data_IF_498109364694
#
_entry.id   IF_498109364694
#
_cell.length_a   1.000
_cell.length_b   1.000
_cell.length_c   1.000
_cell.angle_alpha   90.00
_cell.angle_beta   90.00
_cell.angle_gamma   90.00
#
_symmetry.space_group_name_H-M   'P 1'
#
loop_
_entity.id
_entity.type
_entity.pdbx_description
1 polymer ?
#
# COMPACT_ATOMS: atom_id res chain seq x y z
N UNK A 1 12.04 -34.39 -86.86
CA UNK A 1 11.06 -33.33 -87.41
C UNK A 1 9.83 -33.26 -87.07
N UNK A 2 10.13 -31.83 -86.72
CA UNK A 2 8.43 -31.39 -85.99
C UNK A 2 7.39 -30.82 -86.38
N UNK A 3 6.21 -31.11 -85.45
CA UNK A 3 6.14 -29.90 -84.39
C UNK A 3 4.56 -29.60 -83.82
N UNK A 4 4.52 -28.27 -83.12
CA UNK A 4 3.60 -27.79 -82.50
C UNK A 4 2.61 -28.41 -81.59
N UNK A 5 1.64 -27.47 -80.81
CA UNK A 5 1.60 -26.35 -80.42
C UNK A 5 1.56 -25.66 -78.42
N UNK A 6 2.17 -25.09 -78.17
CA UNK A 6 1.27 -23.95 -77.46
C UNK A 6 0.67 -24.08 -75.94
N UNK A 7 0.85 -22.95 -75.41
CA UNK A 7 0.85 -22.43 -74.16
C UNK A 7 0.08 -23.09 -73.29
N UNK A 8 0.37 -22.58 -72.11
CA UNK A 8 -0.32 -21.62 -71.03
C UNK A 8 0.50 -21.69 -69.64
N UNK A 9 -0.05 -20.38 -69.07
CA UNK A 9 1.02 -19.33 -68.03
C UNK A 9 0.99 -20.14 -66.81
N UNK A 10 1.65 -19.49 -65.87
CA UNK A 10 1.68 -20.14 -64.31
C UNK A 10 3.15 -19.67 -63.31
N UNK A 11 2.14 -18.89 -62.84
CA UNK A 11 2.95 -18.07 -61.32
C UNK A 11 4.20 -18.66 -60.59
N UNK A 12 5.20 -18.08 -60.56
CA UNK A 12 5.98 -17.88 -59.76
C UNK A 12 6.00 -18.21 -58.09
N UNK A 13 6.39 -19.57 -57.46
CA UNK A 13 6.49 -20.12 -55.54
C UNK A 13 7.73 -20.33 -55.62
N UNK A 14 8.42 -19.36 -55.26
CA UNK A 14 9.38 -20.01 -53.92
C UNK A 14 9.02 -19.58 -52.61
N UNK A 15 9.36 -21.12 -52.32
CA UNK A 15 9.20 -21.75 -51.19
C UNK A 15 10.25 -21.05 -50.19
N UNK A 16 9.87 -20.19 -49.90
CA UNK A 16 11.01 -19.28 -48.87
C UNK A 16 10.08 -20.19 -46.94
N UNK A 17 10.72 -21.27 -46.76
CA UNK A 17 10.57 -21.63 -45.32
C UNK A 17 10.70 -20.59 -44.48
N UNK A 18 10.04 -19.68 -43.94
CA UNK A 18 9.67 -18.87 -43.03
C UNK A 18 9.49 -19.42 -42.10
N UNK A 19 10.80 -20.03 -41.13
CA UNK A 19 10.84 -20.63 -39.70
C UNK A 19 9.79 -19.61 -38.95
N UNK A 20 8.45 -19.65 -38.54
CA UNK A 20 7.77 -18.59 -37.38
C UNK A 20 8.25 -19.06 -36.02
N UNK A 21 8.89 -18.47 -35.89
CA UNK A 21 9.53 -18.43 -34.00
C UNK A 21 8.66 -17.78 -33.12
N UNK A 22 8.35 -18.49 -32.25
CA UNK A 22 7.60 -18.05 -31.45
C UNK A 22 8.40 -16.67 -30.52
N UNK A 23 7.40 -15.77 -30.70
CA UNK A 23 7.92 -14.64 -30.15
C UNK A 23 7.71 -14.80 -28.57
N UNK A 24 8.42 -15.57 -27.77
CA UNK A 24 8.51 -15.40 -26.50
C UNK A 24 9.01 -13.60 -25.89
N UNK A 25 8.53 -13.95 -24.44
CA UNK A 25 8.55 -12.40 -24.24
C UNK A 25 9.62 -11.46 -23.52
N UNK A 26 10.86 -11.33 -24.44
CA UNK A 26 12.36 -10.65 -23.92
C UNK A 26 11.75 -9.23 -23.51
N UNK A 27 10.50 -8.50 -23.62
CA UNK A 27 10.14 -7.55 -22.42
C UNK A 27 9.87 -8.01 -21.01
N UNK A 28 9.00 -8.76 -20.76
CA UNK A 28 8.93 -9.31 -19.23
C UNK A 28 9.89 -9.43 -18.19
N UNK A 29 11.43 -9.72 -19.01
CA UNK A 29 12.53 -10.22 -18.33
C UNK A 29 13.80 -8.81 -17.80
N UNK A 30 13.23 -7.98 -18.75
CA UNK A 30 14.11 -6.52 -18.85
C UNK A 30 13.03 -5.85 -17.34
N UNK A 31 12.13 -5.58 -17.68
CA UNK A 31 11.11 -4.77 -16.45
C UNK A 31 11.23 -5.55 -15.28
N UNK A 32 11.54 -7.17 -14.80
CA UNK A 32 11.71 -7.85 -13.67
C UNK A 32 13.45 -7.34 -13.30
N UNK A 33 14.25 -7.27 -14.53
CA UNK A 33 15.64 -6.94 -13.56
C UNK A 33 16.04 -5.29 -13.26
N UNK A 34 15.63 -4.49 -14.31
CA UNK A 34 15.36 -2.96 -13.98
C UNK A 34 14.66 -2.75 -12.82
N UNK A 35 13.44 -3.37 -12.68
CA UNK A 35 12.88 -3.12 -10.95
C UNK A 35 13.91 -3.70 -10.05
N UNK A 36 14.39 -5.14 -9.90
CA UNK A 36 15.54 -5.46 -8.99
C UNK A 36 16.80 -4.24 -8.91
N UNK A 37 17.02 -3.41 -9.87
CA UNK A 37 18.13 -2.45 -10.03
C UNK A 37 17.54 -1.40 -9.23
N UNK A 38 16.44 -0.53 -9.76
CA UNK A 38 15.59 0.32 -9.26
C UNK A 38 15.37 -0.22 -7.40
N UNK A 39 15.23 -0.89 -6.84
CA UNK A 39 14.99 -1.98 -5.60
C UNK A 39 16.34 -1.58 -4.61
N UNK A 40 17.40 -2.43 -5.51
CA UNK A 40 18.32 -2.17 -5.01
C UNK A 40 19.37 -0.37 -5.09
N UNK A 41 19.04 0.40 -5.99
CA UNK A 41 19.39 1.76 -5.95
C UNK A 41 19.11 2.02 -4.50
N UNK A 42 17.57 2.21 -5.09
CA UNK A 42 16.46 2.49 -3.21
C UNK A 42 16.93 2.05 -1.76
N UNK A 43 17.61 1.18 -1.40
CA UNK A 43 18.36 0.61 -0.38
C UNK A 43 19.56 1.42 0.05
N UNK A 44 20.08 2.42 -1.22
CA UNK A 44 21.49 2.47 -1.15
C UNK A 44 21.05 4.09 -0.78
N UNK A 45 19.72 4.70 -1.62
CA UNK A 45 19.82 6.12 -0.51
C UNK A 45 18.88 6.13 0.16
N UNK A 46 19.36 6.39 1.22
CA UNK A 46 18.06 6.98 2.52
C UNK A 46 17.02 7.94 2.41
N UNK A 47 16.98 7.73 1.39
CA UNK A 47 16.05 9.19 1.02
C UNK A 47 14.34 8.80 0.69
N UNK A 48 13.40 8.81 1.87
CA UNK A 48 12.00 8.48 2.06
C UNK A 48 11.16 8.93 0.69
N UNK A 49 11.61 10.33 0.48
CA UNK A 49 11.00 10.47 -0.52
C UNK A 49 11.27 10.46 -2.71
N UNK A 50 12.30 10.26 -2.62
CA UNK A 50 13.07 9.49 -3.72
C UNK A 50 11.87 8.24 -4.01
N UNK A 51 12.43 7.44 -2.79
CA UNK A 51 11.95 6.14 -2.61
C UNK A 51 10.55 6.39 -3.07
N UNK A 52 9.31 7.07 -2.18
CA UNK A 52 8.39 7.25 -2.75
C UNK A 52 7.74 7.58 -4.13
N UNK A 53 8.79 8.55 -4.47
CA UNK A 53 8.51 8.90 -6.00
C UNK A 53 8.55 7.83 -6.60
N UNK A 54 9.19 6.85 -7.14
CA UNK A 54 10.16 5.84 -7.38
C UNK A 54 9.02 5.03 -7.37
N UNK A 55 8.39 4.16 -6.16
CA UNK A 55 7.86 3.02 -6.07
C UNK A 55 6.30 3.28 -6.66
N UNK A 56 5.85 5.32 -6.63
CA UNK A 56 4.79 5.75 -7.35
C UNK A 56 4.58 5.38 -8.80
N UNK A 57 5.49 5.54 -9.29
CA UNK A 57 6.07 5.90 -10.63
C UNK A 57 6.04 4.40 -11.20
N UNK A 58 6.34 3.33 -10.47
CA UNK A 58 6.20 2.15 -10.95
C UNK A 58 5.44 1.54 -10.81
N UNK A 59 4.48 1.95 -10.11
CA UNK A 59 2.85 1.16 -9.58
C UNK A 59 1.94 1.91 -11.11
N UNK A 60 2.38 2.46 -11.90
CA UNK A 60 1.75 3.24 -13.00
C UNK A 60 1.20 2.56 -13.61
N UNK A 61 0.96 0.77 -13.75
CA UNK A 61 1.25 0.10 -14.85
C UNK A 61 0.35 -1.29 -14.12
N UNK A 62 -0.01 -1.90 -15.19
CA UNK A 62 -0.66 -3.30 -13.99
C UNK A 62 0.43 -4.12 -14.56
N UNK A 63 0.92 -4.42 -15.72
CA UNK A 63 2.13 -5.35 -15.61
C UNK A 63 3.71 -5.22 -14.47
N UNK A 64 3.80 -3.69 -14.06
CA UNK A 64 4.31 -3.49 -12.79
C UNK A 64 4.12 -3.53 -11.40
N UNK A 65 2.70 -3.48 -11.36
CA UNK A 65 2.13 -3.84 -10.20
C UNK A 65 2.48 -5.28 -9.91
N UNK A 66 2.00 -6.06 -10.85
CA UNK A 66 1.94 -7.40 -11.02
C UNK A 66 3.56 -7.79 -10.17
N UNK A 67 4.50 -7.08 -10.81
CA UNK A 67 5.87 -7.49 -10.88
C UNK A 67 6.63 -7.04 -9.06
N UNK A 68 5.81 -5.90 -8.82
CA UNK A 68 5.80 -4.98 -7.58
C UNK A 68 5.62 -5.41 -6.72
N UNK A 69 4.38 -6.61 -6.51
CA UNK A 69 4.03 -7.41 -5.30
C UNK A 69 4.61 -8.90 -5.61
N UNK A 70 5.40 -9.33 -6.62
CA UNK A 70 6.75 -10.56 -6.17
C UNK A 70 7.97 -10.15 -5.84
N UNK A 71 8.17 -9.12 -6.27
CA UNK A 71 9.56 -8.39 -5.95
C UNK A 71 10.02 -7.85 -4.32
N UNK A 72 9.01 -7.97 -3.58
CA UNK A 72 8.96 -7.66 -1.98
C UNK A 72 8.91 -6.20 -2.16
N UNK A 73 8.22 -5.14 -2.59
CA UNK A 73 8.16 -4.01 -2.89
C UNK A 73 7.26 -3.45 -1.54
N UNK A 74 5.93 -4.11 -1.35
CA UNK A 74 5.38 -4.68 -0.30
C UNK A 74 5.52 -3.80 0.92
N UNK A 75 7.14 -4.65 1.90
CA UNK A 75 7.34 -3.84 3.18
C UNK A 75 8.18 -2.61 2.78
N UNK A 76 8.63 -2.24 1.80
CA UNK A 76 9.11 -1.14 1.75
C UNK A 76 8.07 0.08 1.85
N UNK A 77 6.92 0.01 1.15
CA UNK A 77 5.73 0.96 0.88
C UNK A 77 5.24 0.56 2.75
N UNK A 78 5.08 0.18 2.86
CA UNK A 78 4.80 -0.16 4.34
C UNK A 78 5.75 0.39 5.26
N UNK A 79 7.02 -0.08 5.41
CA UNK A 79 7.84 1.34 5.79
C UNK A 79 7.59 2.74 5.37
N UNK A 80 7.65 2.82 4.30
CA UNK A 80 7.38 4.34 4.18
C UNK A 80 5.89 5.06 4.94
N UNK A 81 5.12 4.41 5.17
CA UNK A 81 3.48 4.41 5.57
C UNK A 81 3.87 4.98 7.11
N UNK A 82 4.71 3.87 7.84
CA UNK A 82 4.54 3.14 9.37
C UNK A 82 6.02 3.70 10.11
N UNK A 83 6.90 4.09 9.38
CA UNK A 83 8.25 4.18 9.48
C UNK A 83 8.27 4.81 10.81
N UNK A 84 9.00 4.45 11.74
CA UNK A 84 9.32 5.60 13.08
C UNK A 84 10.19 6.65 12.30
N UNK A 85 9.66 7.70 13.15
CA UNK A 85 9.78 9.19 12.33
C UNK A 85 10.76 10.44 13.81
N UNK A 86 10.99 9.66 14.54
CA UNK A 86 11.30 10.17 15.72
C UNK A 86 12.39 11.16 15.79
N UNK A 87 13.30 11.32 14.94
CA UNK A 87 14.44 11.93 14.15
C UNK A 87 14.42 13.43 13.26
N UNK A 88 12.59 13.26 12.88
CA UNK A 88 11.85 13.73 11.74
C UNK A 88 11.61 14.62 12.11
N UNK A 89 11.66 15.82 13.32
CA UNK A 89 10.90 17.15 13.97
C UNK A 89 10.72 18.21 13.60
N UNK A 90 11.71 18.35 12.35
CA UNK A 90 11.85 19.69 11.64
C UNK A 90 10.61 19.70 10.77
N UNK A 91 9.97 21.10 10.53
CA UNK A 91 9.28 21.20 9.62
C UNK A 91 8.55 20.95 7.94
N UNK A 92 10.18 21.36 7.60
CA UNK A 92 10.13 20.43 6.30
C UNK A 92 10.18 19.01 5.84
N UNK A 93 11.01 18.31 7.24
CA UNK A 93 10.86 17.06 6.90
C UNK A 93 9.63 15.92 7.70
N UNK A 94 9.03 16.58 7.94
CA UNK A 94 7.53 16.46 8.57
C UNK A 94 6.04 16.53 7.20
N UNK A 95 6.56 17.54 6.64
CA UNK A 95 5.90 18.00 5.45
C UNK A 95 6.22 16.81 3.99
N UNK A 96 7.89 16.93 4.39
CA UNK A 96 7.95 15.15 3.47
C UNK A 96 7.47 14.28 3.35
N UNK A 97 7.43 13.73 4.74
CA UNK A 97 7.36 12.62 5.45
C UNK A 97 5.71 12.06 4.98
N UNK A 98 4.89 13.27 5.19
CA UNK A 98 3.73 12.91 4.49
C UNK A 98 3.14 13.05 2.96
N UNK A 99 4.13 13.62 2.60
CA UNK A 99 3.77 13.50 0.71
C UNK A 99 4.12 11.95 0.32
N UNK A 100 5.38 11.53 0.91
CA UNK A 100 5.89 10.19 0.90
C UNK A 100 5.06 9.11 1.22
N UNK A 101 4.17 9.47 2.23
CA UNK A 101 3.51 8.56 2.94
C UNK A 101 2.09 8.94 1.67
N UNK A 102 1.58 9.54 1.18
CA UNK A 102 0.50 9.78 0.15
C UNK A 102 1.19 8.58 -0.78
N UNK A 103 2.27 9.20 -1.44
CA UNK A 103 2.62 8.39 -2.32
C UNK A 103 2.46 6.97 -2.14
N UNK A 104 3.13 6.27 -1.22
CA UNK A 104 3.07 4.76 -1.08
C UNK A 104 1.51 4.51 -0.91
N UNK A 105 0.99 5.10 -0.39
CA UNK A 105 -0.66 4.42 -0.32
C UNK A 105 -1.10 4.62 -1.12
N UNK A 106 -0.65 5.80 -2.71
CA UNK A 106 -1.62 5.49 -3.72
C UNK A 106 -0.76 4.00 -4.64
N UNK A 107 0.48 3.99 -4.48
CA UNK A 107 1.24 2.51 -4.80
C UNK A 107 0.87 1.61 -4.38
N UNK A 108 0.34 1.41 -3.07
CA UNK A 108 -0.17 0.39 -2.56
C UNK A 108 -1.33 0.08 -3.16
N UNK A 109 -2.48 1.10 -3.41
CA UNK A 109 -3.52 0.81 -3.68
C UNK A 109 -3.43 0.30 -5.08
N UNK A 110 -2.45 1.19 -5.64
CA UNK A 110 -2.81 0.56 -7.31
C UNK A 110 -1.82 -1.21 -7.80
N UNK A 111 -1.14 -1.58 -6.59
CA UNK A 111 -0.67 -2.70 -6.11
C UNK A 111 -1.90 -3.74 -6.11
N UNK A 112 -2.72 -3.02 -5.86
CA UNK A 112 -3.78 -4.24 -5.43
C UNK A 112 -4.83 -3.94 -6.02
N UNK A 113 -5.44 -2.89 -6.95
CA UNK A 113 -6.68 -2.44 -7.62
C UNK A 113 -7.28 -3.35 -8.16
N UNK A 114 -6.68 -4.66 -8.66
CA UNK A 114 -6.91 -5.38 -9.79
C UNK A 114 -6.57 -6.92 -9.24
N UNK A 115 -7.99 -7.24 -8.21
CA UNK A 115 -7.78 -8.76 -7.50
C UNK A 115 -8.20 -9.39 -8.61
N UNK A 116 -6.98 -10.56 -9.18
CA UNK A 116 -6.99 -12.13 -9.90
C UNK A 116 -8.13 -13.31 -9.13
N UNK A 117 -8.05 -13.30 -7.82
CA UNK A 117 -8.33 -14.21 -7.24
C UNK A 117 -9.09 -14.05 -5.81
N UNK A 118 -9.97 -14.87 -4.96
CA UNK A 118 -10.23 -14.27 -3.76
C UNK A 118 -9.31 -14.07 -2.71
N UNK A 119 -8.29 -14.06 -2.78
CA UNK A 119 -7.14 -13.64 -1.74
C UNK A 119 -7.43 -11.80 -2.17
N UNK A 120 -7.12 -12.02 -3.50
CA UNK A 120 -6.66 -10.04 -3.78
C UNK A 120 -8.23 -9.62 -3.32
N UNK A 121 -9.55 -10.20 -3.60
CA UNK A 121 -10.55 -9.28 -3.10
C UNK A 121 -10.35 -9.39 -1.23
N UNK A 122 -10.07 -10.59 -0.72
CA UNK A 122 -9.83 -10.22 0.57
C UNK A 122 -8.79 -9.00 1.01
N UNK A 123 -7.74 -9.40 0.32
CA UNK A 123 -6.80 -7.71 0.48
C UNK A 123 -6.90 -6.19 0.43
N UNK A 124 -7.96 -6.58 -1.13
CA UNK A 124 -8.54 -4.94 -1.43
C UNK A 124 -9.34 -4.70 -0.47
N UNK A 125 -10.64 -5.76 -0.11
CA UNK A 125 -11.32 -4.98 1.27
C UNK A 125 -10.61 -4.72 2.62
N UNK A 126 -9.31 -4.96 2.99
CA UNK A 126 -8.67 -4.91 4.49
C UNK A 126 -8.22 -3.48 3.68
N UNK A 127 -7.29 -3.45 2.70
CA UNK A 127 -6.66 -2.09 2.36
C UNK A 127 -7.88 -0.82 2.08
N UNK A 128 -8.72 -1.16 1.77
CA UNK A 128 -9.64 0.54 2.05
C UNK A 128 -10.09 0.51 2.81
N UNK A 129 -10.28 -0.67 4.04
CA UNK A 129 -10.72 -0.24 5.49
C UNK A 129 -9.59 0.37 6.48
N UNK A 130 -8.02 0.28 6.15
CA UNK A 130 -6.59 0.64 6.80
C UNK A 130 -6.42 1.96 6.13
N UNK A 131 -7.47 2.20 4.49
CA UNK A 131 -6.79 3.43 3.98
C UNK A 131 -8.24 4.77 4.60
N UNK A 132 -8.79 4.21 4.95
CA UNK A 132 -9.62 5.36 5.88
C UNK A 132 -9.32 5.03 7.65
N UNK A 133 -8.89 4.40 7.93
CA UNK A 133 -7.70 4.70 9.06
C UNK A 133 -6.79 5.46 9.19
N UNK A 134 -5.87 5.66 8.18
CA UNK A 134 -4.68 6.20 8.04
C UNK A 134 -4.75 7.75 7.81
N UNK A 135 -6.13 7.71 6.54
CA UNK A 135 -6.50 9.18 6.36
C UNK A 135 -6.85 9.78 7.42
N UNK A 136 -7.83 9.02 8.36
CA UNK A 136 -8.30 9.76 9.82
C UNK A 136 -7.33 9.78 10.96
N UNK A 137 -6.15 9.31 10.94
CA UNK A 137 -4.62 9.39 11.91
C UNK A 137 -3.78 10.50 11.29
N UNK A 138 -4.04 10.63 9.69
CA UNK A 138 -3.14 11.93 9.09
C UNK A 138 -4.08 13.34 9.29
N UNK A 139 -5.25 13.16 9.12
CA UNK A 139 -5.83 14.07 9.90
C UNK A 139 -5.90 14.49 11.25
N UNK A 140 -6.00 14.02 12.42
CA UNK A 140 -5.73 13.48 13.58
C UNK A 140 -4.28 14.69 13.82
N UNK A 141 -3.35 14.19 13.34
CA UNK A 141 -2.03 14.96 13.56
C UNK A 141 -1.79 16.26 12.89
N UNK A 142 -2.63 16.48 11.55
CA UNK A 142 -2.76 17.96 11.00
C UNK A 142 -2.97 18.43 11.89
N UNK A 143 -4.37 18.26 12.30
CA UNK A 143 -5.41 18.75 13.70
C UNK A 143 -4.23 20.01 14.56
N UNK A 144 -3.39 18.22 15.07
CA UNK A 144 -2.21 18.76 16.35
C UNK A 144 -1.48 19.69 15.84
N UNK A 145 -0.54 19.61 14.58
CA UNK A 145 0.17 20.15 14.18
C UNK A 145 -0.05 21.84 14.12
N UNK A 146 -1.17 21.88 13.76
CA UNK A 146 -2.10 23.11 13.16
C UNK A 146 -2.49 23.56 14.98
N UNK A 147 -2.51 23.11 15.70
CA UNK A 147 -3.01 23.71 17.02
C UNK A 147 -2.01 24.37 17.86
N UNK A 148 -0.52 23.62 17.38
CA UNK A 148 0.80 24.06 18.34
C UNK A 148 1.01 25.02 17.51
N UNK A 149 1.22 24.94 16.29
CA UNK A 149 1.76 26.27 15.51
C UNK A 149 1.01 27.47 15.55
N UNK A 150 -0.84 27.56 15.07
CA UNK A 150 -1.46 28.65 15.45
C UNK A 150 -2.03 28.80 16.42
N UNK A 151 -1.84 28.25 17.72
CA UNK A 151 -2.45 29.04 18.92
C UNK A 151 -4.41 28.27 18.79
N UNK A 152 -4.95 28.72 19.82
CA UNK A 152 -6.28 28.83 19.55
C UNK A 152 -7.11 29.19 18.09
N UNK A 153 -6.37 30.15 17.33
CA UNK A 153 -7.02 30.75 16.02
C UNK A 153 -6.76 29.62 14.84
N UNK A 154 -6.85 28.47 15.13
CA UNK A 154 -6.29 27.52 14.04
C UNK A 154 -7.39 27.20 13.37
N UNK A 155 -7.75 27.15 12.09
CA UNK A 155 -9.00 27.47 11.04
C UNK A 155 -9.14 25.94 10.90
N UNK A 156 -8.37 24.69 11.29
CA UNK A 156 -8.14 23.43 10.78
C UNK A 156 -9.67 22.79 11.93
N UNK A 157 -10.23 21.87 11.38
CA UNK A 157 -11.52 21.76 11.63
C UNK A 157 -11.17 20.35 13.11
N UNK A 158 -11.37 20.11 13.41
CA UNK A 158 -10.79 18.78 14.60
C UNK A 158 -11.54 17.88 13.80
N UNK A 159 -10.92 16.64 13.43
CA UNK A 159 -11.35 15.15 12.48
C UNK A 159 -12.52 14.74 13.50
N UNK A 160 -13.20 14.89 13.40
CA UNK A 160 -14.27 13.53 13.73
C UNK A 160 -14.40 12.31 13.21
N UNK A 161 -14.50 10.90 14.39
CA UNK A 161 -14.43 10.02 13.77
C UNK A 161 -15.54 9.38 13.62
N UNK A 162 -16.71 10.07 14.11
CA UNK A 162 -18.07 9.58 13.33
C UNK A 162 -18.49 10.04 12.23
N UNK A 163 -18.20 11.14 11.60
CA UNK A 163 -18.19 11.88 10.09
C UNK A 163 -17.04 11.27 8.83
N UNK A 164 -16.08 10.93 9.84
CA UNK A 164 -15.04 9.84 9.16
C UNK A 164 -15.38 8.34 8.92
N UNK A 165 -16.60 7.93 9.38
CA UNK A 165 -17.29 6.80 9.45
C UNK A 165 -16.09 5.42 10.19
N UNK A 166 -15.19 6.03 11.15
CA UNK A 166 -13.88 5.38 11.74
C UNK A 166 -14.11 3.93 12.76
N UNK A 167 -15.58 4.50 13.91
CA UNK A 167 -16.25 3.22 14.22
C UNK A 167 -16.55 1.82 13.45
N UNK A 168 -17.37 2.30 12.06
CA UNK A 168 -17.85 1.21 11.19
C UNK A 168 -16.64 0.53 10.69
N UNK A 169 -15.52 1.17 10.45
CA UNK A 169 -14.40 0.23 9.59
C UNK A 169 -13.58 -0.22 10.48
N UNK A 170 -13.35 0.18 11.81
CA UNK A 170 -12.40 -0.67 13.03
C UNK A 170 -13.25 -2.11 13.39
N UNK A 171 -14.82 -1.86 13.79
CA UNK A 171 -15.32 -2.64 13.88
C UNK A 171 -15.58 -4.18 13.10
N UNK A 172 -15.44 -3.40 11.51
CA UNK A 172 -15.27 -4.86 10.34
C UNK A 172 -13.95 -4.96 10.64
N UNK A 173 -12.91 -4.34 10.74
CA UNK A 173 -11.42 -4.91 10.73
C UNK A 173 -11.38 -5.93 11.99
N UNK A 174 -11.93 -5.64 12.91
CA UNK A 174 -11.74 -6.25 14.34
C UNK A 174 -12.45 -7.93 14.29
N UNK A 175 -13.49 -7.78 13.30
CA UNK A 175 -14.94 -9.07 12.74
C UNK A 175 -13.62 -9.88 12.00
N UNK A 176 -13.18 -9.11 10.84
CA UNK A 176 -12.25 -9.83 10.22
C UNK A 176 -11.19 -10.54 10.90
N UNK A 177 -10.44 -10.23 11.67
CA UNK A 177 -9.19 -10.52 12.51
C UNK A 177 -9.60 -11.62 13.05
N UNK A 178 -10.73 -11.98 13.17
CA UNK A 178 -10.89 -13.56 13.63
C UNK A 178 -10.56 -14.82 12.76
N UNK A 179 -10.60 -14.42 11.19
CA UNK A 179 -9.78 -15.15 10.70
C UNK A 179 -8.51 -15.47 9.80
N UNK A 180 -7.68 -16.39 9.77
CA UNK A 180 -6.37 -16.14 9.78
C UNK A 180 -6.12 -15.59 8.80
N UNK A 181 -6.79 -16.10 7.52
CA UNK A 181 -6.33 -15.40 6.06
C UNK A 181 -6.69 -14.04 6.11
N UNK A 182 -7.20 -13.60 6.73
CA UNK A 182 -7.89 -12.32 6.95
C UNK A 182 -6.69 -11.28 8.01
N UNK A 183 -6.09 -11.72 9.59
CA UNK A 183 -5.07 -11.50 9.41
C UNK A 183 -3.95 -11.34 9.08
N UNK A 184 -3.69 -12.24 7.82
CA UNK A 184 -2.52 -12.76 6.97
C UNK A 184 -2.50 -11.21 5.95
N UNK A 185 -3.50 -11.20 5.61
CA UNK A 185 -4.02 -9.52 4.85
C UNK A 185 -3.64 -8.38 5.43
N UNK A 186 -4.14 -8.33 6.84
CA UNK A 186 -3.79 -7.30 7.45
C UNK A 186 -2.70 -7.20 8.29
N UNK A 187 -1.54 -7.92 8.40
CA UNK A 187 -0.11 -8.54 8.41
C UNK A 187 0.49 -7.62 7.38
N UNK A 188 0.60 -7.97 6.18
CA UNK A 188 1.13 -7.75 5.01
C UNK A 188 0.91 -6.51 4.48
N UNK A 189 -0.49 -5.78 4.75
CA UNK A 189 -0.87 -4.54 4.72
C UNK A 189 -0.48 -3.56 5.91
N UNK A 190 -0.07 -3.55 6.68
CA UNK A 190 0.71 -3.15 8.14
C UNK A 190 -0.70 -2.40 8.64
N UNK A 191 -1.77 -3.57 8.71
CA UNK A 191 -2.54 -3.48 9.54
C UNK A 191 -2.69 -3.07 11.23
N UNK A 192 -1.76 -3.99 11.72
CA UNK A 192 -1.15 -3.64 13.19
C UNK A 192 -0.83 -1.79 13.19
N UNK A 193 0.35 -1.52 12.22
CA UNK A 193 0.72 -0.32 12.39
C UNK A 193 -0.11 0.70 12.45
N UNK A 194 -1.47 0.73 11.35
CA UNK A 194 -2.40 1.56 11.13
C UNK A 194 -3.81 1.50 12.08
N UNK A 195 -3.68 0.38 12.94
CA UNK A 195 -4.40 0.61 14.22
C UNK A 195 -3.89 0.51 15.46
N UNK A 196 -2.66 0.73 15.43
CA UNK A 196 -2.01 0.77 16.35
C UNK A 196 -1.61 2.59 16.60
N UNK A 197 -1.83 3.06 15.43
CA UNK A 197 -1.78 4.59 15.39
C UNK A 197 -2.98 5.12 15.71
N UNK A 198 -3.91 4.61 15.34
CA UNK A 198 -5.64 4.92 15.26
C UNK A 198 -5.67 4.96 17.06
N UNK A 199 -5.27 3.67 17.57
CA UNK A 199 -5.61 3.69 19.03
C UNK A 199 -4.56 4.93 20.09
N UNK A 200 -3.47 5.19 19.25
CA UNK A 200 -2.74 6.39 19.41
C UNK A 200 -3.06 7.74 19.55
N UNK A 201 -3.62 7.94 18.26
CA UNK A 201 -4.37 9.29 17.99
C UNK A 201 -5.69 9.65 18.27
N UNK A 202 -6.36 8.31 18.86
CA UNK A 202 -7.48 8.77 19.41
C UNK A 202 -7.09 8.91 20.76
N UNK A 203 -6.38 8.23 21.53
CA UNK A 203 -5.90 8.65 22.98
C UNK A 203 -5.08 10.59 23.37
N UNK A 204 -4.28 10.64 22.17
CA UNK A 204 -3.92 11.82 22.14
C UNK A 204 -5.33 12.99 22.34
N UNK A 205 -6.11 12.94 21.50
CA UNK A 205 -7.06 13.77 20.95
C UNK A 205 -8.18 13.79 21.91
N UNK A 206 -8.24 12.65 22.99
CA UNK A 206 -9.39 12.88 23.28
C UNK A 206 -9.05 12.27 24.95
N UNK A 207 -7.94 11.79 25.38
CA UNK A 207 -7.07 11.79 26.72
C UNK A 207 -8.51 10.62 27.19
N UNK A 208 -8.61 10.56 28.40
CA UNK A 208 -9.34 9.62 29.23
C UNK A 208 -10.97 10.19 28.98
N UNK A 209 -11.33 10.07 27.54
CA UNK A 209 -12.71 10.97 27.81
C UNK A 209 -13.80 9.64 27.95
N UNK A 210 -15.02 9.86 28.78
CA UNK A 210 -15.95 8.70 29.35
C UNK A 210 -17.14 8.67 27.31
N UNK A 211 -16.70 9.54 26.39
CA UNK A 211 -17.76 9.32 25.22
C UNK A 211 -17.89 7.61 25.07
N UNK A 212 -19.10 7.15 24.78
CA UNK A 212 -19.03 6.11 24.70
C UNK A 212 -19.07 6.02 22.84
N UNK A 213 -18.73 6.92 22.08
CA UNK A 213 -18.22 6.37 21.05
C UNK A 213 -16.32 6.01 20.99
N UNK A 214 -15.77 7.06 21.70
CA UNK A 214 -14.58 6.71 21.54
C UNK A 214 -14.21 5.45 22.21
N UNK A 215 -14.70 5.32 23.57
CA UNK A 215 -14.56 4.08 24.16
C UNK A 215 -14.73 2.40 23.52
N UNK A 216 -16.42 2.87 22.77
CA UNK A 216 -16.37 1.48 21.90
C UNK A 216 -15.18 1.66 20.64
N UNK A 217 -14.66 2.46 20.02
CA UNK A 217 -13.90 2.22 19.13
C UNK A 217 -12.30 1.81 19.79
N UNK A 218 -11.58 2.28 20.84
CA UNK A 218 -10.68 2.02 21.16
C UNK A 218 -10.98 0.29 21.84
N UNK A 219 -12.50 -0.17 22.00
CA UNK A 219 -12.17 -1.48 22.42
C UNK A 219 -12.12 -2.30 21.41
N UNK A 220 -12.64 -1.98 19.95
CA UNK A 220 -13.00 -2.84 18.73
C UNK A 220 -11.04 -3.10 18.17
N UNK A 221 -10.36 -1.54 18.69
CA UNK A 221 -8.84 -1.40 17.89
C UNK A 221 -7.92 -2.66 18.54
N UNK A 222 -8.21 -2.49 20.39
CA UNK A 222 -7.60 -3.60 21.45
C UNK A 222 -8.08 -4.85 21.00
N UNK A 223 -9.51 -4.94 20.37
CA UNK A 223 -9.65 -6.38 20.10
C UNK A 223 -9.31 -7.01 18.62
N UNK A 224 -8.61 -6.37 18.10
CA UNK A 224 -8.33 -6.30 16.72
C UNK A 224 -6.60 -6.57 17.11
N UNK A 225 -6.04 -5.72 17.37
CA UNK A 225 -4.59 -5.89 17.82
C UNK A 225 -3.84 -7.14 18.52
N UNK A 226 -4.91 -7.80 19.85
CA UNK A 226 -4.91 -9.09 20.49
C UNK A 226 -4.77 -9.97 19.43
N UNK A 227 -5.84 -10.36 18.48
CA UNK A 227 -5.96 -11.13 17.32
C UNK A 227 -4.55 -11.14 16.65
N UNK A 228 -4.53 -10.16 16.39
CA UNK A 228 -3.05 -9.69 15.24
C UNK A 228 -1.78 -10.19 16.08
N UNK A 229 -1.78 -10.14 17.35
CA UNK A 229 -0.39 -10.77 18.28
C UNK A 229 -0.83 -11.88 18.63
N UNK A 230 -1.79 -12.36 18.60
CA UNK A 230 -2.15 -14.05 19.19
C UNK A 230 -1.01 -14.98 18.07
N UNK A 231 0.00 -15.55 19.28
CA UNK A 231 0.82 -16.25 18.04
C UNK A 231 1.82 -15.53 17.28
N UNK A 232 1.69 -14.51 17.10
CA UNK A 232 2.66 -13.73 16.23
C UNK A 232 3.67 -12.98 17.50
N UNK A 233 5.32 -13.63 17.15
CA UNK A 233 6.05 -12.60 17.95
C UNK A 233 6.49 -11.53 17.19
N UNK A 234 6.79 -11.35 15.79
CA UNK A 234 6.88 -10.17 15.31
C UNK A 234 6.41 -9.32 15.50
N UNK A 235 4.87 -9.43 15.23
CA UNK A 235 3.99 -8.47 15.97
C UNK A 235 3.95 -7.98 16.96
N UNK A 236 4.09 -8.69 18.11
CA UNK A 236 4.40 -8.75 19.70
C UNK A 236 5.35 -7.27 19.52
N UNK A 237 6.38 -7.53 19.00
CA UNK A 237 7.58 -7.04 18.65
C UNK A 237 7.75 -5.13 18.56
N UNK A 238 6.60 -5.48 17.67
CA UNK A 238 6.30 -4.33 16.54
C UNK A 238 5.62 -3.32 17.66
N UNK A 239 4.25 -3.83 17.98
CA UNK A 239 3.70 -3.62 19.25
C UNK A 239 4.00 -2.67 20.58
N UNK A 240 5.79 -3.49 20.72
CA UNK A 240 6.06 -2.57 22.07
C UNK A 240 6.95 -1.55 21.80
N UNK A 241 6.88 -0.85 20.41
CA UNK A 241 7.38 -0.01 20.06
C UNK A 241 6.43 1.32 20.18
N UNK A 242 5.04 1.28 20.28
CA UNK A 242 4.44 2.11 20.67
C UNK A 242 4.00 2.60 21.96
N UNK A 243 4.00 3.72 22.51
CA UNK A 243 3.79 4.00 23.92
C UNK A 243 2.72 4.58 24.53
#
# INVERSE_FOLDING_TARGET
>A
SSGGQEHDVGSVMSFSSTCSLPRQPASHLGTKVEMVYSLLSMLGTHDKDDMSRTLLAMSSSQDSCIAMRQSGCLPLLIQLLHGNNKDSSLLGAAKGNREARARASAALHNIHSQPDDKRGHREMRVLHLLEQIRAYCLGCWEWQDGREEAGWKSKHVKPSPVENQIGPAICVLMKLSFDEDHRHAMNELGGLQAIAELLQADCEMFAMTSDQYNVTLRRYAGMALTNLTFGDVANKSKLCFYK
#
